data_IF_161810985749
#
_entry.id   IF_161810985749
#
_cell.length_a   1.000
_cell.length_b   1.000
_cell.length_c   1.000
_cell.angle_alpha   90.00
_cell.angle_beta   90.00
_cell.angle_gamma   90.00
#
_symmetry.space_group_name_H-M   'P 1'
#
loop_
_entity.id
_entity.type
_entity.pdbx_description
1 polymer ?
#
# COMPACT_ATOMS: atom_id res chain seq x y z
N UNK A 1 19.80 43.45 -46.33
CA UNK A 1 18.72 45.10 -46.70
C UNK A 1 17.45 44.91 -47.08
N UNK A 2 16.62 45.16 -45.71
CA UNK A 2 15.92 46.60 -46.12
C UNK A 2 14.49 45.85 -45.21
N UNK A 3 14.14 46.78 -43.93
CA UNK A 3 13.53 47.99 -44.23
C UNK A 3 12.05 48.30 -44.49
N UNK A 4 11.00 48.46 -44.17
CA UNK A 4 10.87 48.70 -42.68
C UNK A 4 9.05 49.24 -43.31
N UNK A 5 8.56 49.40 -41.69
CA UNK A 5 7.43 50.36 -40.88
C UNK A 5 6.44 50.96 -41.98
N UNK A 6 5.00 50.37 -41.56
CA UNK A 6 4.28 50.65 -39.55
C UNK A 6 3.04 51.38 -40.07
N UNK A 7 2.70 51.27 -38.74
CA UNK A 7 1.20 52.09 -38.09
C UNK A 7 -0.05 51.47 -38.49
N UNK A 8 -0.91 51.87 -37.73
CA UNK A 8 -1.60 52.94 -36.28
C UNK A 8 -2.07 51.63 -35.50
N UNK A 9 -2.18 52.64 -34.10
CA UNK A 9 -2.67 52.03 -33.06
C UNK A 9 -4.12 52.59 -32.23
N UNK A 10 -4.39 51.90 -31.58
CA UNK A 10 -5.47 52.31 -30.46
C UNK A 10 -6.98 52.43 -30.91
N UNK A 11 -7.82 52.07 -29.79
CA UNK A 11 -7.29 51.96 -28.08
C UNK A 11 -8.30 50.52 -27.60
N UNK A 12 -7.69 50.60 -26.24
CA UNK A 12 -7.86 49.00 -25.27
C UNK A 12 -9.25 49.25 -24.99
N UNK A 13 -10.19 48.34 -25.27
CA UNK A 13 -11.38 48.16 -24.37
C UNK A 13 -11.01 46.98 -23.80
N UNK A 14 -11.04 46.78 -22.29
CA UNK A 14 -10.77 45.70 -21.53
C UNK A 14 -12.67 44.85 -21.56
N UNK A 15 -12.20 43.46 -22.06
CA UNK A 15 -13.61 42.58 -21.80
C UNK A 15 -12.72 41.15 -21.09
N UNK A 16 -13.02 40.91 -20.19
CA UNK A 16 -12.65 39.24 -19.75
C UNK A 16 -12.58 38.49 -20.75
N UNK A 17 -11.92 37.81 -20.70
CA UNK A 17 -12.65 36.05 -21.64
C UNK A 17 -11.96 35.43 -20.49
N UNK A 18 -12.93 34.19 -20.03
CA UNK A 18 -12.67 33.12 -19.69
C UNK A 18 -12.84 32.41 -20.81
N UNK A 19 -11.94 31.49 -21.41
CA UNK A 19 -12.03 30.67 -22.74
C UNK A 19 -11.67 29.43 -21.94
N UNK A 20 -12.24 28.40 -22.36
CA UNK A 20 -11.79 26.99 -22.48
C UNK A 20 -12.90 26.11 -21.47
N UNK A 21 -13.93 25.63 -21.66
CA UNK A 21 -14.08 23.86 -21.44
C UNK A 21 -15.42 23.91 -22.62
N UNK A 22 -15.71 24.09 -23.94
CA UNK A 22 -16.79 24.01 -24.78
C UNK A 22 -16.83 23.51 -26.36
N UNK A 23 -15.30 22.43 -25.87
CA UNK A 23 -15.22 21.66 -27.56
C UNK A 23 -14.77 20.65 -27.66
N UNK A 24 -15.72 19.32 -27.08
CA UNK A 24 -15.57 18.23 -27.26
C UNK A 24 -16.55 17.38 -27.10
N UNK A 25 -17.76 17.89 -27.60
CA UNK A 25 -18.98 17.14 -27.66
C UNK A 25 -19.62 17.25 -28.76
N UNK A 26 -19.38 17.21 -30.68
CA UNK A 26 -19.80 16.86 -31.68
C UNK A 26 -19.36 15.96 -32.66
N UNK A 27 -20.06 15.20 -33.09
CA UNK A 27 -19.89 13.93 -34.14
C UNK A 27 -19.80 12.61 -33.21
N UNK A 28 -20.54 11.84 -33.52
CA UNK A 28 -21.49 10.91 -34.42
C UNK A 28 -22.92 10.81 -34.35
N UNK A 29 -23.60 11.21 -34.84
CA UNK A 29 -25.19 10.99 -35.37
C UNK A 29 -25.10 10.48 -36.77
N UNK A 30 -25.50 9.18 -36.92
CA UNK A 30 -25.48 8.18 -38.09
C UNK A 30 -26.97 8.35 -38.15
N UNK A 31 -27.88 8.75 -38.78
CA UNK A 31 -29.22 8.13 -38.74
C UNK A 31 -29.24 7.16 -39.46
N UNK A 32 -29.98 5.82 -39.44
CA UNK A 32 -30.25 4.59 -39.95
C UNK A 32 -31.33 4.32 -39.21
N UNK A 33 -32.68 4.19 -40.23
CA UNK A 33 -33.99 3.51 -39.74
C UNK A 33 -34.43 3.37 -38.49
N UNK A 34 -35.41 4.31 -37.98
CA UNK A 34 -36.71 3.95 -37.98
C UNK A 34 -37.69 3.20 -38.79
N UNK A 35 -37.51 1.65 -38.52
CA UNK A 35 -38.14 1.19 -39.18
C UNK A 35 -38.60 -0.59 -37.93
N UNK A 36 -39.87 -0.20 -38.37
CA UNK A 36 -40.95 -1.25 -37.33
C UNK A 36 -40.21 -2.54 -35.90
N UNK A 37 -40.80 -1.03 -35.06
CA UNK A 37 -41.36 -1.33 -34.04
C UNK A 37 -42.71 -1.43 -33.41
N UNK A 38 -43.70 -1.75 -34.53
CA UNK A 38 -45.27 -1.28 -34.14
C UNK A 38 -45.86 -2.75 -33.58
N UNK A 39 -45.18 -4.08 -33.46
CA UNK A 39 -45.63 -5.45 -32.91
C UNK A 39 -44.31 -6.05 -31.75
N UNK A 40 -44.67 -5.22 -30.42
CA UNK A 40 -44.36 -5.94 -29.61
C UNK A 40 -45.09 -6.12 -28.71
N UNK A 41 -45.55 -7.30 -27.68
CA UNK A 41 -46.88 -7.32 -26.54
C UNK A 41 -46.81 -6.02 -25.51
N UNK A 42 -47.76 -5.75 -24.77
CA UNK A 42 -47.55 -4.63 -24.32
C UNK A 42 -46.78 -4.76 -22.73
N UNK A 43 -46.69 -6.32 -22.03
CA UNK A 43 -45.41 -6.48 -21.10
C UNK A 43 -44.05 -5.91 -21.75
N UNK A 44 -43.44 -6.40 -23.19
CA UNK A 44 -42.20 -6.04 -23.36
C UNK A 44 -41.88 -4.57 -23.43
N UNK A 45 -42.98 -3.65 -23.32
CA UNK A 45 -43.00 -1.80 -23.73
C UNK A 45 -42.53 -1.92 -22.02
N UNK A 46 -43.44 -2.10 -21.57
CA UNK A 46 -43.42 -2.01 -20.09
C UNK A 46 -41.94 -2.05 -19.34
N UNK A 47 -41.51 -3.41 -19.82
CA UNK A 47 -40.19 -4.01 -19.45
C UNK A 47 -39.04 -2.93 -19.21
N UNK A 48 -39.22 -2.49 -21.01
CA UNK A 48 -38.15 -1.94 -21.55
C UNK A 48 -38.01 -0.18 -20.80
N UNK A 49 -39.38 0.00 -20.94
CA UNK A 49 -39.34 1.45 -19.72
C UNK A 49 -38.85 1.69 -18.48
N UNK A 50 -39.18 0.49 -17.68
CA UNK A 50 -38.45 0.35 -16.56
C UNK A 50 -37.12 -0.01 -16.32
N UNK A 51 -36.58 0.02 -16.82
CA UNK A 51 -35.06 -0.70 -17.39
C UNK A 51 -34.51 0.60 -17.65
N UNK A 52 -35.04 1.22 -18.79
CA UNK A 52 -34.25 2.60 -18.74
C UNK A 52 -34.58 3.90 -17.57
N UNK A 53 -35.59 3.80 -17.11
CA UNK A 53 -35.72 4.45 -16.28
C UNK A 53 -35.11 4.04 -14.83
N UNK A 54 -34.96 2.63 -14.91
CA UNK A 54 -33.72 2.49 -13.50
C UNK A 54 -32.92 2.96 -14.15
N UNK A 55 -32.09 2.54 -15.02
CA UNK A 55 -30.81 3.29 -15.51
C UNK A 55 -30.98 4.88 -15.45
N UNK A 56 -31.68 5.58 -15.90
CA UNK A 56 -31.90 6.54 -15.81
C UNK A 56 -31.93 7.15 -14.34
N UNK A 57 -32.61 6.49 -13.08
CA UNK A 57 -32.41 6.40 -11.48
C UNK A 57 -31.09 6.25 -11.28
N UNK A 58 -30.54 5.24 -11.51
CA UNK A 58 -29.06 4.61 -11.03
C UNK A 58 -28.08 5.95 -11.68
N UNK A 59 -28.40 6.36 -12.75
CA UNK A 59 -27.30 7.52 -13.29
C UNK A 59 -27.30 8.75 -12.47
N UNK A 60 -29.00 9.34 -11.95
CA UNK A 60 -29.39 10.22 -11.55
C UNK A 60 -28.34 10.45 -10.15
N UNK A 61 -28.85 9.27 -9.27
CA UNK A 61 -27.99 8.54 -8.16
C UNK A 61 -27.16 9.35 -8.49
N UNK A 62 -26.06 8.48 -9.13
CA UNK A 62 -24.51 8.47 -9.22
C UNK A 62 -24.30 10.07 -9.18
N UNK A 63 -24.57 10.61 -10.30
CA UNK A 63 -24.69 12.19 -10.49
C UNK A 63 -24.98 12.83 -9.50
N UNK A 64 -26.10 12.43 -8.64
CA UNK A 64 -26.22 13.29 -7.53
C UNK A 64 -25.46 13.30 -6.83
N UNK A 65 -25.08 12.02 -6.91
CA UNK A 65 -23.69 11.76 -5.51
C UNK A 65 -22.50 12.48 -5.86
N UNK A 66 -22.40 12.66 -6.92
CA UNK A 66 -21.22 13.34 -7.82
C UNK A 66 -21.10 14.66 -7.30
N UNK A 67 -22.44 15.45 -8.14
CA UNK A 67 -22.17 16.74 -7.80
C UNK A 67 -23.10 17.28 -6.59
N UNK A 68 -23.42 15.97 -5.77
CA UNK A 68 -23.68 16.61 -3.94
C UNK A 68 -22.14 16.66 -3.37
N UNK A 69 -20.94 16.20 -3.88
CA UNK A 69 -19.59 15.94 -3.20
C UNK A 69 -18.80 17.31 -3.92
N UNK A 70 -19.16 17.25 -4.84
CA UNK A 70 -18.42 18.75 -5.27
C UNK A 70 -19.16 20.36 -5.42
N UNK A 71 -20.49 20.05 -5.46
CA UNK A 71 -21.36 21.59 -4.97
C UNK A 71 -21.50 21.93 -3.64
N UNK A 72 -21.74 20.87 -2.45
CA UNK A 72 -22.16 20.90 -1.37
C UNK A 72 -21.82 21.97 -0.33
N UNK A 73 -20.67 22.91 -1.31
CA UNK A 73 -20.40 23.86 -0.10
C UNK A 73 -21.26 25.57 -0.73
N UNK A 74 -21.90 25.40 -2.17
CA UNK A 74 -22.19 26.71 -2.50
C UNK A 74 -24.05 26.84 -2.81
N UNK A 75 -24.33 25.74 -1.89
CA UNK A 75 -25.99 25.84 -2.00
C UNK A 75 -26.28 26.53 0.06
N UNK A 76 -25.94 27.46 -0.28
CA UNK A 76 -26.90 27.72 1.22
C UNK A 76 -27.60 29.19 0.56
N UNK A 77 -29.21 29.19 0.90
CA UNK A 77 -30.05 30.24 0.40
C UNK A 77 -29.41 31.37 1.62
N UNK A 78 -29.90 32.50 1.09
CA UNK A 78 -29.61 33.88 1.75
C UNK A 78 -31.13 33.97 3.27
N UNK A 79 -30.27 34.22 3.96
CA UNK A 79 -31.27 34.29 5.47
C UNK A 79 -31.87 35.04 5.48
N UNK A 80 -33.06 35.47 5.57
CA UNK A 80 -34.57 36.23 6.03
C UNK A 80 -35.05 35.76 7.37
N UNK A 81 -35.61 36.91 7.89
CA UNK A 81 -35.59 36.84 9.46
C UNK A 81 -36.84 36.20 9.79
N UNK A 82 -36.93 35.43 11.07
CA UNK A 82 -38.04 35.11 11.59
C UNK A 82 -39.22 35.52 11.92
N UNK A 83 -40.28 34.98 11.90
CA UNK A 83 -41.61 35.18 12.49
C UNK A 83 -41.92 34.18 13.06
N UNK A 84 -42.57 33.87 14.29
CA UNK A 84 -43.29 32.31 15.53
C UNK A 84 -44.51 32.78 14.97
N UNK A 85 -45.36 31.02 14.61
CA UNK A 85 -46.53 30.84 15.13
C UNK A 85 -46.61 29.17 15.39
N UNK A 86 -47.04 28.22 15.93
CA UNK A 86 -47.96 27.77 16.67
C UNK A 86 -48.34 26.68 16.05
N UNK A 87 -48.01 25.38 16.85
CA UNK A 87 -48.76 23.84 16.66
C UNK A 87 -49.76 23.58 15.59
N UNK A 88 -49.55 22.34 15.06
CA UNK A 88 -51.11 21.76 15.05
C UNK A 88 -50.79 20.97 13.26
N UNK A 89 -49.89 19.89 13.64
CA UNK A 89 -49.66 18.28 12.66
C UNK A 89 -49.44 18.63 11.21
N UNK A 90 -48.32 18.20 11.14
CA UNK A 90 -48.22 18.10 9.85
C UNK A 90 -47.33 16.55 8.74
N UNK A 91 -47.33 16.00 7.82
CA UNK A 91 -47.09 14.59 8.12
C UNK A 91 -45.47 14.27 7.67
N UNK A 92 -44.95 13.11 7.85
CA UNK A 92 -43.80 12.88 7.44
C UNK A 92 -43.41 12.75 6.21
N UNK A 93 -42.00 13.72 6.08
CA UNK A 93 -41.40 13.72 4.79
C UNK A 93 -40.52 14.87 4.88
N UNK A 94 -39.15 15.01 4.74
CA UNK A 94 -38.10 15.71 4.53
C UNK A 94 -38.09 16.85 5.53
N UNK A 95 -37.50 16.60 6.94
CA UNK A 95 -37.03 17.47 8.06
C UNK A 95 -35.17 17.27 7.99
N UNK A 96 -34.57 18.47 7.18
CA UNK A 96 -33.29 19.26 7.50
C UNK A 96 -33.28 18.88 9.04
N UNK A 97 -32.15 18.17 9.28
CA UNK A 97 -31.12 18.23 10.48
C UNK A 97 -30.26 18.14 9.71
N UNK A 98 -29.74 19.28 10.19
CA UNK A 98 -28.00 19.30 10.21
C UNK A 98 -27.11 18.73 10.52
N UNK A 99 -26.24 17.80 9.85
CA UNK A 99 -25.01 17.02 10.15
C UNK A 99 -25.58 15.03 9.73
N UNK A 100 -26.65 15.36 9.76
CA UNK A 100 -27.49 13.40 9.24
C UNK A 100 -27.64 13.20 7.99
N UNK A 101 -28.32 13.91 6.77
CA UNK A 101 -29.04 13.63 6.01
C UNK A 101 -27.65 13.35 5.15
N UNK A 102 -26.46 14.14 5.33
CA UNK A 102 -25.41 13.99 4.15
C UNK A 102 -24.55 12.59 4.45
N UNK A 103 -24.16 12.39 5.95
CA UNK A 103 -23.98 10.88 6.31
C UNK A 103 -25.01 9.78 5.34
N UNK A 104 -26.02 9.82 5.67
CA UNK A 104 -27.55 9.04 5.31
C UNK A 104 -27.15 8.79 3.97
N UNK A 105 -26.54 9.96 2.59
CA UNK A 105 -26.42 9.95 1.40
C UNK A 105 -25.67 9.33 1.48
N UNK A 106 -23.83 9.43 1.78
CA UNK A 106 -22.67 8.67 1.49
C UNK A 106 -22.51 7.39 2.01
N UNK A 107 -23.68 6.77 3.08
CA UNK A 107 -23.59 5.67 3.83
C UNK A 107 -24.68 4.91 2.33
N UNK A 108 -25.46 5.26 1.92
CA UNK A 108 -26.31 4.55 0.95
C UNK A 108 -25.64 4.65 -0.49
N UNK A 109 -25.19 5.75 -0.70
CA UNK A 109 -24.29 5.35 -2.22
C UNK A 109 -23.38 4.68 -1.71
N UNK A 110 -22.53 4.35 -0.87
CA UNK A 110 -21.22 3.43 -0.77
C UNK A 110 -22.25 2.12 -0.29
N UNK A 111 -22.94 1.34 -0.12
CA UNK A 111 -23.59 0.49 0.15
C UNK A 111 -24.33 0.26 -1.58
N UNK A 112 -24.56 0.93 -2.19
CA UNK A 112 -25.13 1.01 -3.73
C UNK A 112 -23.72 0.39 -4.62
N UNK A 113 -22.41 1.35 -4.47
CA UNK A 113 -21.63 0.80 -5.12
C UNK A 113 -20.86 -0.18 -4.61
N UNK A 114 -21.06 -1.03 -3.43
CA UNK A 114 -20.24 -1.69 -3.00
C UNK A 114 -21.16 -2.62 -3.63
N UNK A 115 -22.58 -2.98 -3.54
CA UNK A 115 -23.22 -4.06 -4.19
C UNK A 115 -23.06 -4.04 -5.62
N UNK A 116 -23.03 -2.66 -6.75
CA UNK A 116 -22.64 -3.25 -7.69
C UNK A 116 -21.52 -4.11 -7.96
N UNK A 117 -20.15 -3.71 -7.33
CA UNK A 117 -19.05 -4.33 -7.06
C UNK A 117 -18.94 -5.46 -7.09
N UNK A 118 -19.88 -6.57 -5.95
CA UNK A 118 -19.46 -7.48 -5.29
C UNK A 118 -20.56 -8.70 -6.00
N UNK A 119 -21.92 -8.17 -6.07
CA UNK A 119 -23.28 -8.97 -6.89
C UNK A 119 -22.73 -9.65 -7.75
N UNK A 120 -23.05 -11.20 -7.63
CA UNK A 120 -22.67 -11.46 -8.62
C UNK A 120 -23.67 -11.76 -9.78
N UNK A 121 -22.86 -11.84 -11.46
CA UNK A 121 -23.04 -11.69 -12.86
C UNK A 121 -24.24 -12.32 -12.34
N UNK A 122 -25.93 -11.53 -13.20
CA UNK A 122 -26.55 -12.07 -13.63
C UNK A 122 -27.23 -11.71 -14.97
N UNK A 123 -28.43 -11.99 -15.84
CA UNK A 123 -28.51 -11.08 -17.16
C UNK A 123 -29.06 -10.14 -16.93
N UNK A 124 -29.60 -9.60 -15.37
CA UNK A 124 -29.91 -8.66 -15.57
C UNK A 124 -28.60 -7.44 -15.02
N UNK A 125 -27.74 -8.10 -14.60
CA UNK A 125 -26.07 -7.27 -14.14
C UNK A 125 -25.04 -7.91 -14.48
N UNK A 126 -25.40 -7.49 -15.70
CA UNK A 126 -23.63 -8.21 -16.62
C UNK A 126 -22.37 -8.24 -15.83
N UNK A 127 -21.55 -9.21 -15.65
CA UNK A 127 -20.01 -9.43 -15.03
C UNK A 127 -19.49 -7.44 -15.50
N UNK A 128 -19.04 -7.51 -16.79
CA UNK A 128 -18.33 -5.90 -17.23
C UNK A 128 -19.32 -5.45 -18.33
N UNK A 129 -20.11 -4.68 -17.06
CA UNK A 129 -21.93 -3.48 -17.68
C UNK A 129 -20.77 -2.12 -17.19
N UNK A 130 -21.53 -1.57 -17.63
CA UNK A 130 -21.00 0.00 -18.09
C UNK A 130 -21.31 0.40 -16.53
N UNK A 131 -22.19 0.12 -15.80
CA UNK A 131 -22.55 0.64 -14.71
C UNK A 131 -22.02 -0.02 -13.45
N UNK A 132 -21.44 -1.51 -13.45
CA UNK A 132 -20.70 -1.54 -12.64
C UNK A 132 -18.74 -1.40 -13.15
N UNK A 133 -18.55 -0.78 -14.07
CA UNK A 133 -17.70 0.17 -14.16
C UNK A 133 -16.78 1.55 -13.87
N UNK A 134 -18.79 2.12 -14.14
CA UNK A 134 -18.55 3.24 -13.24
C UNK A 134 -18.55 3.20 -12.21
N UNK A 135 -18.93 2.35 -11.19
CA UNK A 135 -19.01 1.93 -9.55
C UNK A 135 -17.82 1.89 -9.54
N UNK A 136 -16.56 1.17 -9.59
CA UNK A 136 -15.40 0.58 -9.69
C UNK A 136 -14.48 2.57 -9.99
N UNK A 137 -14.75 2.66 -10.49
CA UNK A 137 -14.23 4.40 -11.14
C UNK A 137 -14.51 5.22 -9.62
N UNK A 138 -15.33 5.49 -9.37
CA UNK A 138 -16.34 6.42 -8.12
C UNK A 138 -15.46 5.27 -6.89
N UNK A 139 -15.66 4.11 -6.59
CA UNK A 139 -14.93 3.88 -5.49
C UNK A 139 -13.55 3.86 -5.80
N UNK A 140 -13.13 3.77 -6.14
CA UNK A 140 -11.58 4.63 -6.65
C UNK A 140 -11.39 5.66 -6.16
N UNK A 141 -12.06 6.81 -6.75
CA UNK A 141 -11.68 8.00 -6.70
C UNK A 141 -11.75 8.76 -5.15
N UNK A 142 -13.63 8.19 -4.87
CA UNK A 142 -14.29 8.29 -3.88
C UNK A 142 -13.81 7.98 -2.25
N UNK A 143 -13.14 6.85 -2.46
CA UNK A 143 -12.43 6.04 -0.80
C UNK A 143 -12.76 6.02 0.47
N UNK A 144 -11.64 7.59 0.56
CA UNK A 144 -11.66 8.46 1.40
C UNK A 144 -12.95 8.78 1.82
N UNK A 145 -13.96 9.32 1.33
CA UNK A 145 -15.45 9.06 2.07
C UNK A 145 -16.17 7.97 1.81
N UNK A 146 -15.86 6.93 1.29
CA UNK A 146 -16.92 5.75 1.18
C UNK A 146 -15.78 4.34 2.30
N UNK A 147 -14.68 4.63 2.45
CA UNK A 147 -13.98 3.77 3.63
C UNK A 147 -14.85 3.38 4.98
N UNK A 148 -15.57 4.27 5.62
CA UNK A 148 -15.99 4.52 6.89
C UNK A 148 -17.42 3.55 6.91
N UNK A 149 -17.79 3.23 5.80
CA UNK A 149 -18.93 2.74 5.45
C UNK A 149 -18.99 1.24 4.55
N UNK A 150 -17.79 0.64 4.26
CA UNK A 150 -17.49 0.01 4.11
C UNK A 150 -16.90 -1.49 4.18
N UNK A 151 -17.12 -2.36 3.60
CA UNK A 151 -16.24 -3.64 3.90
C UNK A 151 -14.69 -3.91 3.04
N UNK A 152 -14.28 -2.62 3.31
CA UNK A 152 -12.53 -2.66 2.77
C UNK A 152 -12.01 -4.03 1.92
N UNK A 153 -12.08 -4.74 2.82
CA UNK A 153 -11.26 -6.52 2.14
C UNK A 153 -12.30 -6.67 1.04
N UNK A 154 -13.48 -6.76 1.35
CA UNK A 154 -14.44 -7.55 0.06
C UNK A 154 -14.54 -6.41 -1.12
N UNK A 155 -14.21 -5.37 -0.96
CA UNK A 155 -14.10 -4.16 -1.78
C UNK A 155 -12.60 -4.83 -2.71
N UNK A 156 -12.01 -4.72 -1.56
CA UNK A 156 -10.38 -4.88 -2.42
C UNK A 156 -10.00 -6.29 -3.08
N UNK A 157 -10.73 -7.32 -2.50
CA UNK A 157 -11.09 -8.80 -3.16
C UNK A 157 -11.46 -8.71 -4.25
N UNK A 158 -12.97 -7.98 -4.73
CA UNK A 158 -13.56 -8.13 -5.96
C UNK A 158 -12.89 -6.95 -6.94
N UNK A 159 -11.94 -6.05 -6.78
CA UNK A 159 -11.13 -5.47 -7.46
C UNK A 159 -10.15 -6.34 -8.11
N UNK A 160 -9.43 -7.43 -6.93
CA UNK A 160 -8.77 -7.98 -7.68
C UNK A 160 -8.93 -8.82 -8.48
N UNK A 161 -9.81 -9.37 -8.06
CA UNK A 161 -10.53 -10.65 -8.77
C UNK A 161 -10.79 -10.21 -10.01
N UNK A 162 -11.30 -8.95 -10.18
CA UNK A 162 -11.42 -7.85 -11.75
C UNK A 162 -9.93 -8.36 -12.37
N UNK A 163 -8.56 -8.22 -11.71
CA UNK A 163 -7.26 -7.94 -12.18
C UNK A 163 -6.93 -9.06 -12.28
N UNK A 164 -7.10 -10.48 -11.80
CA UNK A 164 -7.09 -11.60 -12.11
C UNK A 164 -6.56 -12.43 -13.17
N UNK A 165 -7.14 -12.01 -14.39
CA UNK A 165 -7.03 -11.84 -15.98
C UNK A 165 -6.30 -11.07 -16.82
N UNK A 166 -6.05 -10.24 -15.51
CA UNK A 166 -5.91 -8.84 -16.60
C UNK A 166 -4.55 -8.65 -17.73
N UNK A 167 -3.77 -9.16 -17.18
CA UNK A 167 -2.51 -9.13 -18.36
C UNK A 167 -3.05 -9.91 -19.85
N UNK A 168 -3.84 -11.11 -19.59
CA UNK A 168 -4.04 -11.77 -20.80
C UNK A 168 -5.01 -10.88 -21.61
N UNK A 169 -5.74 -10.13 -20.82
CA UNK A 169 -7.22 -9.27 -21.53
C UNK A 169 -6.30 -7.94 -22.35
N UNK A 170 -5.49 -7.02 -21.67
CA UNK A 170 -4.90 -6.07 -21.54
C UNK A 170 -4.03 -6.21 -22.74
N UNK A 171 -2.64 -7.23 -23.42
CA UNK A 171 -2.14 -8.01 -24.41
C UNK A 171 -2.88 -7.43 -25.71
N UNK A 172 -3.89 -7.44 -25.71
CA UNK A 172 -5.01 -7.32 -27.28
C UNK A 172 -4.75 -5.62 -27.68
N UNK A 173 -4.50 -4.68 -26.81
CA UNK A 173 -4.48 -3.45 -26.96
C UNK A 173 -3.59 -3.21 -27.35
N UNK A 174 -2.14 -3.80 -27.35
CA UNK A 174 -0.77 -3.49 -28.53
C UNK A 174 -0.96 -3.66 -29.82
N UNK A 175 -2.51 -4.45 -29.98
CA UNK A 175 -3.16 -5.09 -31.68
C UNK A 175 -3.62 -4.07 -31.79
N UNK A 176 -4.18 -2.61 -31.44
CA UNK A 176 -4.82 -1.76 -32.03
C UNK A 176 -6.45 -1.73 -31.66
N UNK A 177 -6.55 -3.05 -31.52
CA UNK A 177 -7.76 -3.53 -31.29
C UNK A 177 -8.70 -2.45 -30.26
N UNK A 178 -10.36 -2.38 -30.31
CA UNK A 178 -11.02 -1.74 -29.39
C UNK A 178 -10.88 -2.67 -28.08
N UNK A 179 -11.01 -2.44 -26.72
CA UNK A 179 -10.92 -2.96 -25.27
C UNK A 179 -12.13 -3.36 -25.03
N UNK A 180 -12.05 -4.98 -25.18
CA UNK A 180 -13.09 -6.15 -24.24
C UNK A 180 -13.90 -5.41 -23.26
N UNK A 181 -15.29 -5.69 -23.37
CA UNK A 181 -15.73 -4.55 -22.03
C UNK A 181 -14.99 -5.71 -20.66
N UNK A 182 -14.30 -7.17 -20.78
CA UNK A 182 -13.78 -7.27 -19.85
C UNK A 182 -12.31 -6.63 -19.46
N UNK A 183 -11.93 -6.25 -20.83
CA UNK A 183 -10.47 -5.71 -20.72
C UNK A 183 -10.52 -4.22 -19.83
N UNK A 184 -11.53 -3.91 -20.34
CA UNK A 184 -11.94 -2.39 -19.61
C UNK A 184 -12.49 -1.96 -18.29
N UNK A 185 -13.03 -3.18 -17.93
CA UNK A 185 -13.50 -3.40 -16.16
C UNK A 185 -12.16 -3.54 -15.90
N UNK A 186 -11.17 -4.69 -15.99
CA UNK A 186 -10.02 -4.80 -15.06
C UNK A 186 -9.07 -3.65 -15.19
N UNK A 187 -8.86 -3.24 -16.19
CA UNK A 187 -8.30 -1.33 -16.50
C UNK A 187 -8.74 -0.55 -15.31
N UNK A 188 -10.00 -0.46 -15.59
CA UNK A 188 -10.84 0.42 -14.42
C UNK A 188 -10.39 0.13 -13.02
N UNK A 189 -10.79 -1.44 -12.64
CA UNK A 189 -10.18 -1.95 -11.19
C UNK A 189 -8.94 -1.78 -10.92
N UNK A 190 -7.58 -2.08 -11.66
CA UNK A 190 -6.26 -1.96 -11.76
C UNK A 190 -6.09 -0.42 -11.49
N UNK A 191 -7.00 0.69 -12.02
CA UNK A 191 -6.95 1.96 -11.51
C UNK A 191 -6.94 2.67 -10.19
N UNK A 192 -8.60 1.98 -9.83
CA UNK A 192 -8.93 1.99 -8.81
C UNK A 192 -8.07 1.42 -7.54
N UNK A 193 -7.65 0.56 -7.69
CA UNK A 193 -6.45 -0.17 -6.53
C UNK A 193 -5.37 1.01 -6.23
N UNK A 194 -4.82 1.29 -7.24
CA UNK A 194 -3.81 2.31 -7.14
C UNK A 194 -4.30 3.71 -6.15
N UNK A 195 -5.18 4.36 -7.30
CA UNK A 195 -6.09 4.99 -6.09
C UNK A 195 -6.43 4.73 -5.10
N UNK A 196 -7.27 3.81 -4.26
CA UNK A 196 -7.37 3.23 -3.32
C UNK A 196 -5.79 3.07 -2.19
N UNK A 197 -5.03 2.87 -2.58
CA UNK A 197 -3.75 2.27 -1.83
C UNK A 197 -2.92 3.50 -1.73
N UNK A 198 -2.65 4.46 -2.79
CA UNK A 198 -2.20 6.13 -2.47
C UNK A 198 -3.08 6.68 -1.98
N UNK A 199 -4.45 6.79 -1.38
CA UNK A 199 -5.43 7.62 -0.93
C UNK A 199 -5.39 7.27 0.58
N UNK A 200 -4.84 5.82 1.30
CA UNK A 200 -4.96 5.39 2.49
C UNK A 200 -3.96 4.29 2.32
N UNK A 201 -2.78 4.30 2.55
CA UNK A 201 -2.04 3.43 2.38
C UNK A 201 -2.21 2.38 3.57
N UNK A 202 -2.09 2.74 4.55
CA UNK A 202 -2.34 1.72 5.69
C UNK A 202 -3.79 0.51 5.80
N UNK A 203 -4.89 1.34 5.44
CA UNK A 203 -6.08 0.85 5.03
C UNK A 203 -5.59 -0.42 4.21
N UNK A 204 -4.86 -0.29 3.13
CA UNK A 204 -4.54 -1.27 2.20
C UNK A 204 -3.63 -2.08 2.20
N UNK A 205 -2.56 -1.80 2.77
CA UNK A 205 -1.43 -3.00 3.57
C UNK A 205 -1.98 -3.59 4.17
N UNK A 206 -2.66 -2.81 5.15
CA UNK A 206 -3.16 -3.34 6.97
C UNK A 206 -4.08 -4.46 5.94
N UNK A 207 -5.24 -4.47 5.34
CA UNK A 207 -6.24 -5.16 4.76
C UNK A 207 -5.61 -6.55 3.84
N UNK A 208 -4.12 -6.14 2.89
CA UNK A 208 -4.25 -7.08 2.20
C UNK A 208 -3.19 -8.16 2.81
N UNK A 209 -2.49 -8.09 3.79
CA UNK A 209 -1.57 -8.32 4.66
C UNK A 209 -2.92 -9.26 5.77
N UNK A 210 -3.97 -8.94 6.00
CA UNK A 210 -4.65 -9.92 6.96
C UNK A 210 -5.29 -10.78 5.95
N UNK A 211 -5.05 -10.84 4.45
CA UNK A 211 -6.10 -11.88 3.96
C UNK A 211 -5.25 -12.58 3.33
N UNK A 212 -3.75 -12.11 2.87
CA UNK A 212 -2.68 -12.89 3.10
C UNK A 212 -2.32 -13.62 4.46
N UNK A 213 -2.07 -13.68 5.41
CA UNK A 213 -2.04 -14.42 6.39
C UNK A 213 -3.36 -15.37 6.70
N UNK A 214 -4.87 -14.78 6.39
CA UNK A 214 -6.32 -15.96 6.89
C UNK A 214 -5.75 -16.91 5.57
N UNK A 215 -5.40 -16.32 4.29
CA UNK A 215 -4.89 -17.60 3.21
C UNK A 215 -4.06 -18.39 3.59
N UNK A 216 -2.72 -18.07 4.29
CA UNK A 216 -1.65 -19.04 4.82
C UNK A 216 -1.99 -20.10 5.87
N UNK A 217 -2.84 -19.30 6.90
CA UNK A 217 -3.70 -19.77 7.89
C UNK A 217 -4.23 -21.16 7.30
N UNK A 218 -4.90 -20.79 6.23
CA UNK A 218 -6.20 -21.98 5.44
C UNK A 218 -5.61 -22.81 4.98
N UNK A 219 -3.95 -22.67 4.22
CA UNK A 219 -3.24 -23.29 3.23
C UNK A 219 -2.59 -24.72 4.82
N UNK A 220 -2.52 -24.40 5.21
CA UNK A 220 -2.04 -25.02 6.20
C UNK A 220 -2.71 -26.63 6.85
N UNK A 221 -4.52 -26.02 6.71
CA UNK A 221 -5.46 -27.32 7.07
C UNK A 221 -5.69 -27.93 5.76
N UNK A 222 -5.19 -29.18 6.22
CA UNK A 222 -4.87 -30.11 5.11
C UNK A 222 -6.73 -30.15 4.26
N UNK A 223 -7.76 -30.04 5.04
CA UNK A 223 -9.02 -30.18 4.18
C UNK A 223 -9.82 -28.95 3.57
N UNK A 224 -8.68 -27.95 3.69
CA UNK A 224 -8.93 -27.06 2.65
C UNK A 224 -7.89 -26.60 1.44
N UNK A 225 -7.50 -27.48 1.04
CA UNK A 225 -6.41 -27.84 0.41
C UNK A 225 -6.73 -27.43 -1.30
N UNK A 226 -7.91 -28.14 -1.86
CA UNK A 226 -8.54 -28.50 -2.90
C UNK A 226 -8.73 -27.10 -3.77
N UNK A 227 -9.51 -25.77 -2.78
CA UNK A 227 -9.70 -24.78 -3.26
C UNK A 227 -8.90 -23.42 -3.17
N UNK A 228 -7.46 -23.61 -2.65
CA UNK A 228 -6.85 -22.39 -2.02
C UNK A 228 -6.51 -21.68 -3.66
N UNK A 229 -6.16 -22.54 -4.76
CA UNK A 229 -5.38 -21.66 -5.85
C UNK A 229 -6.82 -21.25 -6.90
N UNK A 230 -7.95 -21.30 -6.77
CA UNK A 230 -9.10 -20.35 -6.94
C UNK A 230 -9.12 -18.90 -6.32
N UNK A 231 -8.63 -18.94 -5.37
CA UNK A 231 -8.94 -17.61 -4.82
C UNK A 231 -8.53 -16.55 -5.48
N UNK A 232 -9.25 -15.30 -5.16
CA UNK A 232 -9.12 -14.31 -5.96
C UNK A 232 -7.94 -13.10 -5.88
N UNK A 233 -7.28 -13.69 -4.38
CA UNK A 233 -5.76 -13.74 -4.07
C UNK A 233 -4.48 -13.89 -4.47
N UNK A 234 -4.73 -15.47 -4.37
CA UNK A 234 -3.88 -15.92 -5.34
C UNK A 234 -3.33 -16.12 -6.76
N UNK A 235 -5.01 -15.53 -7.37
CA UNK A 235 -4.80 -15.42 -8.92
C UNK A 235 -4.00 -13.53 -8.94
N UNK A 236 -4.50 -12.87 -8.33
CA UNK A 236 -4.14 -11.24 -8.42
C UNK A 236 -2.66 -11.15 -7.96
N UNK A 237 -1.62 -12.03 -7.67
CA UNK A 237 -0.17 -11.97 -7.11
C UNK A 237 1.02 -10.78 -7.72
N UNK A 238 0.60 -11.18 -9.29
CA UNK A 238 1.12 -9.59 -9.86
C UNK A 238 0.79 -8.05 -10.04
N UNK A 239 -1.09 -7.97 -9.55
CA UNK A 239 -1.09 -6.68 -9.67
C UNK A 239 -1.25 -6.33 -8.43
N UNK A 240 -0.88 -7.42 -7.10
CA UNK A 240 -0.85 -7.16 -5.63
C UNK A 240 1.18 -6.63 -5.63
N UNK A 241 1.98 -7.17 -6.15
CA UNK A 241 3.37 -6.70 -6.59
C UNK A 241 3.47 -5.25 -7.08
N UNK A 242 2.48 -5.18 -8.54
CA UNK A 242 2.46 -3.34 -8.63
C UNK A 242 1.68 -2.46 -8.21
N UNK A 243 0.93 -2.92 -7.29
CA UNK A 243 0.46 -1.89 -6.25
C UNK A 243 1.41 -1.58 -4.70
N UNK A 244 1.83 -2.45 -4.61
CA UNK A 244 3.35 -2.59 -3.63
C UNK A 244 4.11 -1.81 -4.19
N UNK A 245 4.29 -1.72 -5.15
CA UNK A 245 5.35 -0.92 -5.89
C UNK A 245 5.29 0.60 -5.89
N UNK A 246 4.21 0.56 -6.50
CA UNK A 246 3.56 1.98 -6.46
C UNK A 246 3.33 2.80 -5.22
N UNK A 247 2.92 1.97 -3.65
CA UNK A 247 2.87 2.26 -2.81
C UNK A 247 4.37 3.08 -1.91
N UNK A 248 5.17 1.94 -2.75
CA UNK A 248 6.88 2.11 -1.76
C UNK A 248 7.15 3.25 -2.96
N UNK A 249 7.14 3.25 -4.18
CA UNK A 249 7.38 4.56 -4.76
C UNK A 249 6.84 5.76 -4.45
N UNK A 250 5.80 6.14 -4.19
CA UNK A 250 4.56 7.17 -3.99
C UNK A 250 4.58 7.84 -2.32
N UNK A 251 4.37 6.08 -1.89
CA UNK A 251 4.17 6.38 -0.32
C UNK A 251 5.40 5.97 0.85
N UNK A 252 6.40 6.26 0.84
CA UNK A 252 7.47 5.12 1.50
C UNK A 252 7.32 5.51 2.60
N UNK A 253 7.00 6.61 3.52
CA UNK A 253 6.91 7.27 4.50
C UNK A 253 5.72 5.97 5.07
N UNK A 254 4.53 6.01 4.68
CA UNK A 254 3.54 4.92 5.09
C UNK A 254 4.06 3.54 5.39
N UNK A 255 4.89 3.18 3.99
CA UNK A 255 5.90 2.00 3.86
C UNK A 255 6.18 1.18 4.54
N UNK A 256 7.50 2.08 5.02
CA UNK A 256 8.43 2.63 6.16
C UNK A 256 7.25 1.32 7.43
N UNK A 257 6.62 2.28 7.84
CA UNK A 257 5.70 2.24 9.39
C UNK A 257 5.04 0.90 9.13
N UNK A 258 4.76 0.42 7.69
CA UNK A 258 4.06 -1.01 7.78
C UNK A 258 5.10 -1.87 7.37
N UNK A 259 6.45 -1.99 7.47
CA UNK A 259 7.05 -2.44 6.05
C UNK A 259 7.59 -4.07 6.56
N UNK A 260 6.89 -4.10 7.51
CA UNK A 260 6.78 -6.03 7.98
C UNK A 260 5.69 -6.97 7.16
N UNK A 261 4.28 -5.74 6.89
CA UNK A 261 3.17 -6.47 6.29
C UNK A 261 3.51 -6.01 5.07
N UNK A 262 3.89 -5.27 4.51
CA UNK A 262 4.59 -4.89 2.98
C UNK A 262 5.69 -6.10 2.61
N UNK A 263 6.45 -6.23 3.61
CA UNK A 263 7.49 -8.05 3.22
C UNK A 263 6.70 -8.93 3.13
N UNK A 264 5.77 -9.41 3.96
CA UNK A 264 4.85 -10.32 4.33
C UNK A 264 3.62 -10.43 2.96
N UNK A 265 3.90 -9.87 2.32
CA UNK A 265 2.51 -9.34 1.04
C UNK A 265 3.94 -9.71 -0.22
N UNK A 266 4.93 -9.02 -0.24
CA UNK A 266 5.53 -9.54 -0.96
C UNK A 266 6.28 -11.18 -1.13
N UNK A 267 6.23 -11.09 0.51
CA UNK A 267 6.77 -13.13 0.50
C UNK A 267 6.25 -13.99 -0.34
N UNK A 268 4.45 -13.32 -0.24
CA UNK A 268 3.41 -14.13 -0.69
C UNK A 268 3.05 -14.37 -1.78
N UNK A 269 3.38 -13.23 -2.86
CA UNK A 269 3.35 -13.12 -4.31
C UNK A 269 4.59 -13.29 -5.11
N UNK A 270 5.33 -13.56 -4.35
CA UNK A 270 6.66 -14.18 -5.08
C UNK A 270 7.65 -15.37 -4.97
N UNK A 271 7.89 -16.45 -5.75
CA UNK A 271 7.98 -17.59 -5.36
C UNK A 271 9.34 -17.49 -5.01
N UNK A 272 9.25 -18.26 -3.59
CA UNK A 272 10.81 -18.29 -3.06
C UNK A 272 11.77 -19.31 -3.68
N UNK A 273 11.74 -19.78 -5.04
CA UNK A 273 12.08 -20.39 -5.58
C UNK A 273 13.26 -19.58 -6.32
N UNK A 274 12.47 -18.02 -6.78
CA UNK A 274 12.67 -16.92 -7.93
C UNK A 274 13.88 -16.28 -7.00
N UNK A 275 13.35 -15.99 -5.59
CA UNK A 275 14.02 -15.04 -4.52
C UNK A 275 15.42 -15.99 -4.36
N UNK A 276 15.56 -17.32 -4.38
CA UNK A 276 16.82 -18.19 -3.48
C UNK A 276 17.87 -17.53 -5.10
N UNK A 277 17.45 -17.78 -6.37
CA UNK A 277 17.87 -17.90 -7.83
C UNK A 277 18.60 -16.52 -8.30
N UNK A 278 18.07 -15.49 -8.05
CA UNK A 278 18.12 -14.09 -8.20
C UNK A 278 18.04 -13.11 -7.45
N UNK A 279 17.86 -13.29 -5.88
CA UNK A 279 18.37 -12.34 -4.88
C UNK A 279 16.76 -11.05 -5.09
N UNK A 280 16.91 -10.94 -3.48
CA UNK A 280 15.30 -9.94 -3.27
C UNK A 280 15.60 -8.81 -4.32
N UNK A 281 16.83 -8.35 -4.74
CA UNK A 281 17.15 -7.04 -5.24
C UNK A 281 16.38 -7.35 -6.53
N UNK A 282 16.74 -8.10 -7.12
CA UNK A 282 16.45 -8.71 -8.81
C UNK A 282 14.96 -8.76 -8.37
N UNK A 283 14.14 -9.72 -7.72
CA UNK A 283 12.82 -10.28 -7.79
C UNK A 283 11.88 -8.84 -7.14
N UNK A 284 12.37 -8.20 -6.79
CA UNK A 284 11.66 -6.76 -6.05
C UNK A 284 12.71 -5.13 -5.87
N UNK A 285 13.18 -4.80 -6.71
CA UNK A 285 13.95 -3.95 -6.09
C UNK A 285 13.42 -3.17 -5.41
N UNK A 286 12.33 -3.03 -5.54
CA UNK A 286 11.65 -1.34 -4.74
C UNK A 286 11.96 -1.10 -2.99
N UNK A 287 11.43 -2.35 -2.63
CA UNK A 287 11.63 -2.62 -1.20
C UNK A 287 13.19 -2.83 -0.76
N UNK A 288 14.76 -2.68 -1.41
CA UNK A 288 15.93 -3.27 -0.95
C UNK A 288 16.23 -1.67 -0.82
N UNK A 289 15.39 -0.62 -1.00
CA UNK A 289 16.22 0.85 -1.07
C UNK A 289 15.87 1.28 0.60
N UNK A 290 15.45 0.72 1.08
CA UNK A 290 15.21 0.90 2.77
C UNK A 290 16.34 0.24 3.19
N UNK A 291 17.17 0.89 4.53
CA UNK A 291 18.64 0.23 5.21
C UNK A 291 17.96 -0.59 6.43
N UNK A 292 16.29 -0.53 6.34
CA UNK A 292 15.92 -1.45 7.62
C UNK A 292 15.61 -2.79 6.57
N UNK A 293 16.28 -2.87 5.68
CA UNK A 293 15.67 -4.12 4.68
C UNK A 293 17.31 -4.92 4.57
N UNK A 294 17.55 -5.91 4.98
CA UNK A 294 18.48 -6.99 4.65
C UNK A 294 18.35 -8.14 3.96
N UNK A 295 19.14 -8.60 2.77
CA UNK A 295 19.00 -9.79 1.90
C UNK A 295 20.46 -10.53 2.13
N UNK A 296 20.09 -11.07 2.90
CA UNK A 296 21.56 -12.38 2.49
C UNK A 296 21.18 -13.42 1.72
N UNK A 297 22.61 -13.33 1.10
CA UNK A 297 22.13 -14.62 -0.32
C UNK A 297 22.62 -15.81 -0.15
N UNK A 298 23.99 -15.96 1.17
CA UNK A 298 24.48 -17.33 1.17
C UNK A 298 23.28 -18.20 2.23
N UNK A 299 22.53 -17.58 3.03
CA UNK A 299 21.75 -18.27 4.18
C UNK A 299 20.10 -18.06 3.39
N UNK A 300 19.57 -17.25 2.75
CA UNK A 300 18.57 -17.04 1.84
C UNK A 300 17.61 -16.39 3.39
N UNK A 301 18.14 -15.84 3.61
CA UNK A 301 17.11 -15.12 4.64
C UNK A 301 16.84 -13.47 4.60
N UNK A 302 15.97 -12.72 4.92
CA UNK A 302 15.86 -11.42 5.12
C UNK A 302 15.47 -10.68 6.15
N UNK A 303 16.10 -9.88 6.93
CA UNK A 303 15.98 -9.01 8.10
C UNK A 303 14.94 -7.75 7.21
N UNK A 304 14.06 -7.19 8.42
CA UNK A 304 13.12 -6.22 8.75
C UNK A 304 13.22 -5.81 9.71
N UNK A 305 13.46 -4.55 9.75
CA UNK A 305 13.73 -3.91 11.13
C UNK A 305 11.93 -3.57 11.36
N UNK A 306 11.38 -3.56 12.49
CA UNK A 306 10.30 -2.55 12.56
C UNK A 306 10.07 -1.24 13.35
N UNK A 307 9.09 -0.92 13.43
CA UNK A 307 8.75 0.75 14.04
C UNK A 307 9.05 0.68 15.52
N UNK A 308 8.77 -0.89 15.85
CA UNK A 308 8.78 -0.70 17.17
C UNK A 308 9.59 -1.98 18.13
N UNK A 309 10.78 -1.46 17.20
CA UNK A 309 12.08 -1.94 17.85
C UNK A 309 12.29 -3.51 17.54
N UNK A 310 11.44 -4.34 16.76
CA UNK A 310 11.33 -5.79 16.79
C UNK A 310 12.28 -6.05 15.45
N UNK A 311 12.63 -7.40 14.45
CA UNK A 311 13.40 -7.50 13.72
C UNK A 311 12.70 -8.59 13.21
N UNK A 312 11.76 -8.69 12.16
CA UNK A 312 11.18 -9.79 11.36
C UNK A 312 12.65 -10.39 10.41
N UNK A 313 12.43 -11.79 10.55
CA UNK A 313 13.32 -12.68 10.64
C UNK A 313 12.90 -13.76 9.70
N UNK A 314 12.88 -13.40 7.91
CA UNK A 314 12.01 -14.50 7.45
C UNK A 314 13.63 -15.42 6.63
N UNK A 315 13.00 -16.64 6.95
CA UNK A 315 13.57 -17.78 5.88
C UNK A 315 12.98 -18.29 4.62
N UNK A 316 13.75 -17.50 3.75
CA UNK A 316 13.24 -17.74 2.27
C UNK A 316 12.85 -19.57 2.05
N UNK A 317 14.08 -20.51 2.43
CA UNK A 317 13.84 -21.86 2.06
C UNK A 317 12.80 -22.65 2.80
N UNK A 318 12.12 -22.28 4.05
CA UNK A 318 11.03 -22.83 4.99
C UNK A 318 9.79 -21.85 4.69
N UNK A 319 9.93 -20.31 4.41
CA UNK A 319 8.84 -20.11 4.54
C UNK A 319 8.09 -19.36 5.54
N UNK A 320 9.48 -19.77 6.99
CA UNK A 320 9.54 -19.20 8.40
C UNK A 320 9.51 -17.70 8.48
N UNK A 321 8.61 -16.97 9.58
CA UNK A 321 8.86 -15.50 9.97
C UNK A 321 9.62 -15.63 11.23
N UNK A 322 9.97 -15.22 11.95
CA UNK A 322 10.37 -15.05 13.48
C UNK A 322 10.70 -13.46 13.62
N UNK A 323 10.00 -12.86 14.86
CA UNK A 323 10.00 -11.83 15.14
C UNK A 323 10.87 -11.21 16.44
N UNK A 324 11.86 -11.19 16.55
CA UNK A 324 12.65 -10.99 17.52
C UNK A 324 12.58 -8.91 17.82
N UNK A 325 12.28 -9.14 18.80
CA UNK A 325 12.78 -7.94 20.09
C UNK A 325 14.04 -7.68 20.67
N UNK A 326 14.66 -6.25 19.83
CA UNK A 326 15.93 -5.76 19.81
C UNK A 326 16.24 -4.43 19.91
N UNK A 327 15.46 -3.73 20.03
CA UNK A 327 15.74 -2.15 20.09
C UNK A 327 14.12 -1.71 21.13
N UNK A 328 14.24 -0.70 21.23
CA UNK A 328 13.21 0.15 22.12
C UNK A 328 12.56 0.78 21.28
N UNK A 329 13.23 1.21 20.14
CA UNK A 329 12.33 2.21 19.02
C UNK A 329 13.00 1.80 17.49
N UNK A 330 12.37 2.55 16.68
CA UNK A 330 12.36 2.43 15.17
C UNK A 330 13.94 1.62 14.88
N UNK A 331 13.96 0.58 14.00
CA UNK A 331 15.30 -0.34 13.80
C UNK A 331 15.23 0.82 12.48
N UNK A 332 16.28 1.42 12.33
CA UNK A 332 16.85 2.37 11.08
C UNK A 332 17.50 1.46 10.07
N UNK A 333 18.60 0.11 10.21
CA UNK A 333 19.09 -0.34 9.43
C UNK A 333 19.67 -1.83 10.00
N UNK A 334 19.77 -2.32 8.73
CA UNK A 334 19.90 -3.81 9.53
C UNK A 334 21.07 -4.28 8.06
N UNK A 335 21.92 -5.27 8.48
CA UNK A 335 22.38 -6.13 7.31
C UNK A 335 23.61 -6.89 7.60
N UNK A 336 23.46 -7.76 6.73
CA UNK A 336 23.90 -9.20 7.29
C UNK A 336 25.69 -9.15 6.94
N UNK A 337 26.08 -9.69 7.62
CA UNK A 337 27.41 -10.21 7.77
C UNK A 337 27.54 -11.20 6.14
N UNK A 338 28.59 -10.66 5.75
CA UNK A 338 28.97 -11.82 4.70
C UNK A 338 28.83 -13.33 4.41
N UNK A 339 29.71 -13.26 5.81
CA UNK A 339 29.38 -14.95 5.76
C UNK A 339 28.18 -15.77 6.53
N UNK A 340 26.72 -14.69 6.66
CA UNK A 340 25.37 -15.13 7.11
C UNK A 340 25.35 -15.22 8.32
N UNK A 341 26.48 -15.53 9.44
CA UNK A 341 26.04 -16.40 10.10
C UNK A 341 25.96 -14.87 11.38
N UNK A 342 26.09 -13.61 11.13
CA UNK A 342 25.74 -12.75 12.00
C UNK A 342 24.45 -11.77 11.04
N UNK A 343 23.99 -11.08 12.18
CA UNK A 343 23.19 -9.64 11.56
C UNK A 343 23.64 -8.56 12.55
N UNK A 344 24.06 -7.06 12.16
CA UNK A 344 23.59 -5.95 12.85
C UNK A 344 22.42 -5.33 12.30
N UNK A 345 21.84 -4.69 13.52
CA UNK A 345 20.40 -3.96 13.44
C UNK A 345 21.09 -2.31 14.06
N UNK A 346 20.26 -1.51 13.67
CA UNK A 346 20.77 0.12 14.55
C UNK A 346 19.57 0.77 14.52
N UNK A 347 19.46 1.32 16.02
CA UNK A 347 18.54 2.22 15.94
C UNK A 347 18.64 3.57 16.25
N UNK A 348 19.00 4.59 15.51
CA UNK A 348 18.76 5.76 15.80
C UNK A 348 18.85 6.91 17.18
N UNK A 349 17.15 6.42 17.34
CA UNK A 349 16.50 7.04 18.42
C UNK A 349 17.00 6.14 19.65
N UNK A 350 17.17 4.99 19.65
CA UNK A 350 17.97 4.33 21.18
C UNK A 350 19.28 4.53 21.09
N UNK A 351 20.17 5.15 20.07
CA UNK A 351 21.42 5.35 19.91
C UNK A 351 22.17 4.04 20.58
N UNK A 352 21.59 3.10 19.93
CA UNK A 352 22.40 1.40 19.56
C UNK A 352 22.51 0.90 18.67
N UNK A 353 23.48 0.29 18.51
CA UNK A 353 23.88 -1.15 17.74
C UNK A 353 23.89 -2.68 18.62
N UNK A 354 23.28 -2.93 17.58
CA UNK A 354 23.01 -4.48 18.29
C UNK A 354 23.63 -5.64 16.95
N UNK A 355 24.26 -6.37 17.70
CA UNK A 355 24.89 -7.98 16.87
C UNK A 355 24.05 -8.85 17.45
N UNK A 356 24.17 -9.63 16.27
CA UNK A 356 23.22 -11.03 16.32
C UNK A 356 24.16 -12.12 15.96
N UNK A 357 24.02 -13.12 16.43
CA UNK A 357 24.57 -14.12 16.30
C UNK A 357 22.88 -15.18 15.66
N UNK A 358 23.17 -15.74 14.60
CA UNK A 358 22.61 -16.88 14.18
C UNK A 358 23.03 -17.94 14.29
N UNK A 359 22.10 -18.78 15.18
CA UNK A 359 22.28 -20.53 15.78
C UNK A 359 21.33 -21.33 15.15
N UNK A 360 21.95 -21.85 14.30
CA UNK A 360 21.79 -23.52 13.42
C UNK A 360 21.78 -24.40 14.15
N UNK A 361 20.72 -24.33 15.27
CA UNK A 361 20.86 -26.30 15.65
C UNK A 361 21.60 -27.24 15.11
N UNK A 362 22.35 -28.05 15.45
CA UNK A 362 22.64 -29.03 14.21
C UNK A 362 21.63 -29.96 13.89
N UNK A 363 21.20 -30.20 15.15
CA UNK A 363 20.13 -31.25 15.48
C UNK A 363 18.71 -30.40 14.36
N UNK A 364 18.39 -29.51 14.62
CA UNK A 364 17.43 -28.88 13.47
C UNK A 364 17.34 -29.16 12.29
N UNK A 365 19.06 -28.65 11.66
CA UNK A 365 19.42 -29.21 10.43
C UNK A 365 19.41 -30.01 9.74
N UNK A 366 19.15 -31.12 10.37
CA UNK A 366 19.51 -32.99 10.65
C UNK A 366 17.23 -32.88 10.86
N UNK A 367 16.44 -32.31 11.01
CA UNK A 367 15.25 -32.48 10.89
C UNK A 367 15.39 -33.46 12.39
N UNK A 368 16.26 -33.30 13.36
CA UNK A 368 15.93 -34.71 14.72
C UNK A 368 14.89 -33.68 15.66
N UNK A 369 15.22 -32.17 15.45
CA UNK A 369 14.48 -31.58 16.38
C UNK A 369 13.82 -30.21 15.88
N UNK A 370 12.31 -29.70 15.66
CA UNK A 370 11.65 -28.32 15.54
C UNK A 370 12.45 -27.19 16.10
N UNK A 371 13.62 -27.21 16.12
CA UNK A 371 14.65 -26.22 16.77
C UNK A 371 14.78 -24.83 15.52
N UNK A 372 13.75 -24.25 15.86
CA UNK A 372 13.59 -22.69 15.15
C UNK A 372 15.03 -22.09 15.47
N UNK A 373 15.77 -21.41 14.24
CA UNK A 373 17.10 -20.68 14.71
C UNK A 373 16.77 -19.47 15.18
N UNK A 374 17.69 -19.32 16.24
CA UNK A 374 17.44 -18.46 17.34
C UNK A 374 18.27 -17.44 17.23
N UNK A 375 17.72 -16.44 16.68
CA UNK A 375 18.81 -15.26 16.89
C UNK A 375 19.19 -14.52 18.26
N UNK A 376 20.43 -14.51 19.02
CA UNK A 376 20.78 -14.63 20.08
C UNK A 376 21.81 -12.84 19.99
N UNK A 377 21.18 -11.76 20.71
CA UNK A 377 21.98 -10.94 21.05
C UNK A 377 23.14 -11.17 21.87
N UNK A 378 24.43 -11.05 21.32
CA UNK A 378 25.40 -11.06 21.62
C UNK A 378 26.29 -9.42 22.08
N UNK A 379 26.33 -8.51 21.31
CA UNK A 379 26.93 -7.35 22.34
C UNK A 379 26.08 -6.26 21.18
N UNK A 380 25.84 -5.51 22.24
CA UNK A 380 25.37 -4.04 22.01
C UNK A 380 26.48 -2.80 22.22
N UNK A 381 26.14 -1.78 21.32
CA UNK A 381 27.61 -0.88 21.93
C UNK A 381 26.39 0.69 21.67
N UNK A 382 26.42 1.18 22.61
CA UNK A 382 25.90 2.84 22.54
C UNK A 382 26.72 4.25 21.03
N UNK A 383 26.15 4.57 20.37
CA UNK A 383 26.30 5.09 19.15
C UNK A 383 25.63 6.69 18.86
N UNK A 384 26.80 7.51 19.36
CA UNK A 384 26.30 8.88 19.26
C UNK A 384 25.05 9.17 18.32
N UNK A 385 24.04 9.74 18.48
CA UNK A 385 22.83 9.91 17.84
C UNK A 385 23.10 10.49 16.53
N UNK A 386 22.91 9.85 15.30
CA UNK A 386 23.09 10.17 14.13
C UNK A 386 21.86 11.30 13.92
N UNK A 387 22.40 12.63 13.84
CA UNK A 387 21.69 14.05 13.94
C UNK A 387 21.39 14.28 11.80
N UNK A 388 19.91 14.69 11.38
CA UNK A 388 19.46 14.67 9.63
C UNK A 388 20.54 15.89 9.47
N UNK A 389 20.80 15.96 8.07
CA UNK A 389 21.65 17.14 7.61
C UNK A 389 20.72 18.62 7.61
N UNK A 390 19.49 18.42 7.97
CA UNK A 390 18.90 19.76 8.19
C UNK A 390 17.52 19.95 9.46
N UNK A 391 17.62 20.69 10.92
CA UNK A 391 16.74 20.50 11.33
C UNK A 391 15.45 20.62 10.80
N UNK A 392 14.38 19.42 10.75
CA UNK A 392 13.50 19.28 10.09
C UNK A 392 13.23 18.01 9.08
N UNK A 393 14.21 18.16 8.43
CA UNK A 393 14.60 17.51 7.68
C UNK A 393 14.25 15.67 8.18
N UNK A 394 12.95 14.86 8.15
CA UNK A 394 12.31 13.70 8.43
C UNK A 394 12.15 12.90 7.35
N UNK A 395 13.81 12.75 6.78
CA UNK A 395 13.93 11.50 5.99
C UNK A 395 14.66 10.39 7.26
N UNK A 396 13.88 10.19 7.64
CA UNK A 396 14.32 8.88 8.84
C UNK A 396 14.88 7.53 8.00
N UNK A 397 14.33 7.48 6.37
CA UNK A 397 14.81 6.31 6.24
C UNK A 397 16.37 6.39 5.73
N UNK A 398 16.83 7.13 5.44
CA UNK A 398 18.63 7.28 4.71
C UNK A 398 19.48 8.17 5.82
N UNK A 399 18.91 7.97 6.98
CA UNK A 399 19.83 8.64 8.31
C UNK A 399 21.54 7.89 7.86
N UNK A 400 21.28 6.62 8.20
CA UNK A 400 22.84 5.30 8.31
C UNK A 400 22.56 4.58 7.39
N UNK A 401 23.67 4.06 7.52
CA UNK A 401 23.38 2.45 6.68
C UNK A 401 24.56 1.51 7.34
N UNK A 402 24.34 0.87 7.45
CA UNK A 402 25.47 -0.53 8.35
C UNK A 402 26.14 -1.10 7.05
N UNK A 403 27.69 -1.00 7.19
CA UNK A 403 28.38 -1.71 6.03
C UNK A 403 29.45 -2.93 6.71
N UNK A 404 29.21 -3.85 6.11
CA UNK A 404 30.22 -4.98 6.72
C UNK A 404 31.51 -4.69 6.42
N UNK A 405 32.84 -4.65 6.68
CA UNK A 405 34.10 -4.41 6.00
C UNK A 405 35.01 -6.05 6.35
N UNK A 406 34.35 -7.25 6.54
CA UNK A 406 35.01 -7.80 7.14
C UNK A 406 33.88 -8.86 8.21
N UNK A 407 33.90 -10.12 8.31
CA UNK A 407 33.18 -11.10 9.12
C UNK A 407 32.98 -10.74 10.62
N UNK A 408 34.02 -9.45 11.01
CA UNK A 408 33.63 -9.22 12.69
C UNK A 408 34.12 -7.72 12.66
N UNK A 409 33.82 -6.67 11.65
CA UNK A 409 33.87 -5.20 11.37
C UNK A 409 33.06 -4.69 10.61
N UNK A 410 31.93 -3.77 11.41
CA UNK A 410 30.89 -2.96 10.67
C UNK A 410 31.15 -1.58 10.93
N UNK A 411 31.02 -0.61 9.57
CA UNK A 411 30.93 0.54 9.69
C UNK A 411 29.29 1.24 10.09
N UNK A 412 29.17 1.90 11.00
CA UNK A 412 28.04 2.42 10.83
C UNK A 412 28.09 4.31 10.10
N UNK A 413 27.55 4.31 8.74
CA UNK A 413 27.76 5.45 7.93
C UNK A 413 26.97 6.42 8.22
N UNK A 414 26.64 7.51 8.28
CA UNK A 414 25.74 8.00 8.69
C UNK A 414 25.90 8.96 7.34
N UNK A 415 24.54 9.74 7.01
CA UNK A 415 24.25 10.04 6.20
C UNK A 415 25.00 11.85 5.50
N UNK A 416 25.87 12.04 6.60
CA UNK A 416 26.94 13.65 6.14
C UNK A 416 28.29 12.66 6.27
N UNK A 417 28.44 11.80 5.82
CA UNK A 417 29.72 10.79 5.33
C UNK A 417 30.45 10.04 6.75
N UNK A 418 29.96 10.89 8.31
CA UNK A 418 30.70 9.99 9.04
C UNK A 418 30.69 8.72 9.48
N UNK A 419 31.56 8.53 9.81
CA UNK A 419 31.94 6.86 10.33
C UNK A 419 31.99 6.34 11.45
N UNK A 420 31.49 5.40 12.10
CA UNK A 420 31.49 4.31 13.93
C UNK A 420 31.80 3.27 13.23
N UNK A 421 33.05 3.17 13.75
CA UNK A 421 33.60 1.33 13.41
C UNK A 421 33.34 0.76 14.59
N UNK A 422 33.12 -0.57 14.24
CA UNK A 422 32.60 -1.35 15.52
C UNK A 422 33.30 -2.79 15.28
N UNK A 423 34.48 -3.20 16.06
CA UNK A 423 34.61 -4.96 16.14
C UNK A 423 33.72 -5.61 17.22
N UNK A 424 33.03 -6.50 16.63
CA UNK A 424 31.94 -7.02 17.77
C UNK A 424 32.72 -8.13 18.40
N UNK A 425 33.26 -8.97 17.87
CA UNK A 425 34.22 -10.06 18.12
C UNK A 425 35.67 -9.81 17.96
N UNK A 426 36.53 -9.66 19.38
CA UNK A 426 37.66 -9.86 19.87
C UNK A 426 38.09 -11.55 19.88
N UNK A 427 39.49 -11.52 19.05
CA UNK A 427 39.97 -12.96 19.48
C UNK A 427 40.66 -13.28 20.70
N UNK A 428 40.51 -14.70 21.05
CA UNK A 428 40.91 -15.37 22.15
C UNK A 428 42.59 -14.38 23.10
N UNK A 429 42.87 -13.53 21.86
CA UNK A 429 44.45 -12.74 23.06
C UNK A 429 43.43 -11.16 23.13
N UNK A 430 42.67 -10.59 22.60
CA UNK A 430 41.87 -9.51 23.10
C UNK A 430 40.83 -9.55 24.53
N UNK A 431 40.19 -10.56 24.49
CA UNK A 431 40.14 -10.83 26.00
C UNK A 431 40.58 -11.05 27.07
N UNK A 432 41.97 -11.39 27.08
CA UNK A 432 42.21 -11.74 28.14
C UNK A 432 43.61 -10.60 28.30
N UNK A 433 43.67 -9.37 27.60
CA UNK A 433 44.32 -8.14 27.66
C UNK A 433 43.30 -7.43 28.35
N UNK A 434 42.03 -7.32 28.03
CA UNK A 434 40.46 -6.41 28.51
C UNK A 434 40.42 -6.67 30.24
N UNK A 435 40.67 -8.38 30.08
CA UNK A 435 40.46 -9.10 31.55
C UNK A 435 41.67 -8.36 32.52
N UNK A 436 42.93 -8.24 32.02
CA UNK A 436 43.98 -7.94 32.42
C UNK A 436 44.02 -6.15 32.51
N UNK A 437 43.14 -5.44 31.62
CA UNK A 437 42.86 -3.87 32.03
C UNK A 437 42.17 -3.61 32.64
N UNK A 438 40.97 -4.42 33.26
CA UNK A 438 40.30 -4.26 33.97
C UNK A 438 40.45 -4.61 35.58
N UNK A 439 41.41 -6.07 35.47
CA UNK A 439 41.95 -6.35 36.65
C UNK A 439 43.31 -5.47 36.99
N UNK A 440 44.02 -4.94 36.49
CA UNK A 440 44.66 -3.40 36.95
C UNK A 440 44.57 -2.24 37.40
N UNK A 441 42.43 -1.86 36.63
CA UNK A 441 42.36 -0.96 37.01
C UNK A 441 41.58 -0.85 38.33
N UNK A 442 40.73 -2.45 38.84
CA UNK A 442 40.31 -2.45 40.09
C UNK A 442 41.40 -2.79 41.08
N UNK A 443 42.75 -2.93 40.37
CA UNK A 443 43.87 -3.15 41.59
C UNK A 443 44.35 -1.48 42.27
N UNK A 444 44.61 -0.81 41.03
CA UNK A 444 44.37 0.86 40.71
C UNK A 444 43.72 1.50 41.83
N UNK A 445 42.24 0.95 41.91
CA UNK A 445 41.21 1.64 42.64
C UNK A 445 41.64 1.21 44.05
N UNK A 446 41.85 0.28 44.02
CA UNK A 446 42.15 -0.28 45.64
C UNK A 446 43.41 0.13 46.09
N UNK A 447 44.28 0.55 45.62
CA UNK A 447 45.21 1.62 46.17
C UNK A 447 45.21 2.98 46.75
N UNK A 448 44.54 3.39 46.13
CA UNK A 448 44.05 4.59 46.23
C UNK A 448 42.92 4.73 47.05
N UNK A 449 42.00 3.73 47.68
CA UNK A 449 40.95 4.16 48.92
C UNK A 449 41.62 3.69 49.83
N UNK A 450 43.08 3.03 50.10
CA UNK A 450 43.65 2.46 51.53
C UNK A 450 45.20 3.42 51.73
N UNK A 451 45.26 4.13 51.17
CA UNK A 451 46.30 5.46 51.72
C UNK A 451 45.70 6.72 52.15
#
# INVERSE_FOLDING_TARGET
MGARRGGAGKPIRLRQDNGRVAGLFRQSYTRGNMGCLSNLPPNAKKICNSYEERRKQATAIVLLGVIGAEFGAEIEPPKLPSRARTSGQAPEGFGLTTGGSNYSLARHTCKALTFLLLQPSSPKLPAHSTIRRTAIDLIGRGFTVWEPYMDVSAVLMGLLELCADAEKQLSNITMGLPLSPAADSARSARHALSLIATARPPAFITTIAREVHRHTAMQANSQAQQNVHMTSLARAKTEILRVIDILIEKMPNDAVDLLVEVMDIIMYCIESSLVKKKGLNECFPAICKFYMVGYCDRSHRIAVGARQGSVALYDVRTGKCQNIHGHKGPITAVSFAPDGRYLATYSNADSHISFWQMNTSLLGSIGMLNSTPQLKCIKTYQVPPVQPASPGSQNALKLARLIWTSNRNVILMAHDGKEHRFMFLRGKKGQRDEQREMENRSRAEREIDGG
#
